data_IF_498788333117
#
_entry.id   IF_498788333117
#
_cell.length_a   1.000
_cell.length_b   1.000
_cell.length_c   1.000
_cell.angle_alpha   90.00
_cell.angle_beta   90.00
_cell.angle_gamma   90.00
#
_symmetry.space_group_name_H-M   'P 1'
#
loop_
_entity.id
_entity.type
_entity.pdbx_description
1 polymer ?
#
# COMPACT_ATOMS: atom_id res chain seq x y z
N UNK A 1 24.73 -8.19 -0.55
CA UNK A 1 23.71 -9.17 -0.17
C UNK A 1 23.53 -9.90 -1.04
N UNK A 2 22.59 -11.33 -0.47
CA UNK A 2 22.49 -12.67 -1.03
C UNK A 2 21.67 -12.61 -1.91
N UNK A 3 22.48 -13.35 -3.05
CA UNK A 3 21.02 -13.24 -4.38
C UNK A 3 20.33 -13.87 -4.19
N UNK A 4 20.13 -15.12 -3.19
CA UNK A 4 18.86 -15.50 -3.23
C UNK A 4 17.93 -15.07 -2.17
N UNK A 5 18.37 -14.33 -1.37
CA UNK A 5 17.14 -13.30 -0.72
C UNK A 5 17.04 -12.45 -1.60
N UNK A 6 17.62 -11.62 -2.52
CA UNK A 6 17.00 -10.81 -3.66
C UNK A 6 16.24 -11.58 -4.60
N UNK A 7 16.43 -12.53 -4.62
CA UNK A 7 15.47 -13.35 -5.88
C UNK A 7 13.77 -13.30 -4.90
N UNK A 8 14.32 -14.33 -3.56
CA UNK A 8 13.06 -14.36 -2.93
C UNK A 8 12.35 -13.05 -2.89
N UNK A 9 12.87 -11.81 -2.79
CA UNK A 9 12.41 -10.44 -2.51
C UNK A 9 11.21 -10.18 -3.94
N UNK A 10 11.94 -10.92 -4.80
CA UNK A 10 11.51 -10.20 -6.11
C UNK A 10 10.03 -10.86 -6.41
N UNK A 11 10.34 -12.37 -5.99
CA UNK A 11 8.91 -12.86 -6.43
C UNK A 11 7.99 -12.51 -5.14
N UNK A 12 8.23 -12.34 -4.39
CA UNK A 12 7.59 -11.70 -3.20
C UNK A 12 7.00 -10.62 -3.75
N UNK A 13 7.46 -9.46 -4.45
CA UNK A 13 7.01 -8.58 -4.78
C UNK A 13 5.47 -8.93 -6.05
N UNK A 14 6.05 -9.79 -6.56
CA UNK A 14 5.00 -10.14 -8.03
C UNK A 14 3.80 -10.95 -7.13
N UNK A 15 4.39 -11.16 -6.04
CA UNK A 15 2.68 -11.91 -4.68
C UNK A 15 2.00 -10.66 -4.48
N UNK A 16 2.80 -9.81 -4.20
CA UNK A 16 2.30 -8.20 -3.50
C UNK A 16 1.50 -7.48 -4.40
N UNK A 17 2.26 -7.62 -5.76
CA UNK A 17 1.25 -7.17 -6.98
C UNK A 17 -0.30 -8.38 -6.87
N UNK A 18 -0.38 -9.27 -7.07
CA UNK A 18 -1.35 -10.08 -7.12
C UNK A 18 -2.46 -9.61 -6.42
N UNK A 19 -1.93 -9.90 -4.45
CA UNK A 19 -2.46 -9.41 -3.80
C UNK A 19 -3.29 -8.00 -4.00
N UNK A 20 -2.76 -7.05 -4.52
CA UNK A 20 -2.92 -5.72 -4.97
C UNK A 20 -4.15 -5.84 -5.78
N UNK A 21 -4.49 -6.33 -6.99
CA UNK A 21 -5.09 -6.78 -7.56
C UNK A 21 -6.50 -6.86 -7.22
N UNK A 22 -6.20 -8.33 -6.42
CA UNK A 22 -7.35 -8.63 -5.73
C UNK A 22 -7.79 -8.17 -4.69
N UNK A 23 -7.35 -7.60 -3.84
CA UNK A 23 -7.89 -6.66 -2.58
C UNK A 23 -8.69 -5.35 -4.00
N UNK A 24 -8.11 -4.93 -4.62
CA UNK A 24 -8.48 -3.58 -5.13
C UNK A 24 -9.95 -4.23 -6.08
N UNK A 25 -10.07 -5.25 -6.54
CA UNK A 25 -11.16 -5.95 -7.47
C UNK A 25 -12.16 -6.11 -6.64
N UNK A 26 -11.79 -6.64 -5.46
CA UNK A 26 -12.95 -6.95 -4.14
C UNK A 26 -13.61 -5.98 -3.59
N UNK A 27 -12.35 -4.88 -3.32
CA UNK A 27 -13.29 -3.64 -2.99
C UNK A 27 -14.11 -2.56 -4.17
N UNK A 28 -13.72 -2.63 -4.97
CA UNK A 28 -14.26 -1.93 -6.38
C UNK A 28 -15.83 -3.00 -6.09
N UNK A 29 -16.11 -4.04 -6.16
CA UNK A 29 -17.31 -4.80 -6.50
C UNK A 29 -18.01 -4.76 -4.92
N UNK A 30 -17.37 -4.38 -3.91
CA UNK A 30 -18.33 -3.51 -2.60
C UNK A 30 -18.47 -2.26 -2.71
N UNK A 31 -17.81 -1.24 -3.29
CA UNK A 31 -17.63 0.06 -2.64
C UNK A 31 -17.80 0.55 -4.32
N UNK A 32 -17.82 -0.19 -5.77
CA UNK A 32 -17.61 1.05 -6.63
C UNK A 32 -16.26 1.19 -7.14
N UNK A 33 -16.74 1.94 -8.52
CA UNK A 33 -15.03 2.49 -8.89
C UNK A 33 -15.21 4.11 -9.13
N UNK A 34 -16.43 4.85 -8.13
CA UNK A 34 -16.20 6.24 -8.68
C UNK A 34 -15.16 6.97 -7.79
N UNK A 35 -14.97 6.43 -7.08
CA UNK A 35 -13.78 6.68 -5.96
C UNK A 35 -12.52 5.34 -5.83
N UNK A 36 -11.70 6.03 -5.80
CA UNK A 36 -10.49 4.38 -5.90
C UNK A 36 -10.08 4.10 -4.10
N UNK A 37 -11.52 3.89 -3.76
CA UNK A 37 -11.41 2.93 -2.41
C UNK A 37 -10.09 1.82 -2.21
N UNK A 38 -10.49 0.66 -3.26
CA UNK A 38 -9.69 -0.27 -3.21
C UNK A 38 -7.71 0.08 -2.55
N UNK A 39 -7.46 1.17 -3.60
CA UNK A 39 -6.13 1.58 -3.82
C UNK A 39 -5.89 2.22 -2.21
N UNK A 40 -6.82 3.13 -2.08
CA UNK A 40 -6.51 3.94 -0.48
C UNK A 40 -6.34 2.54 0.48
N UNK A 41 -7.35 1.78 0.36
CA UNK A 41 -6.92 0.60 1.40
C UNK A 41 -5.78 -0.19 1.19
N UNK A 42 -5.24 -0.48 0.22
CA UNK A 42 -4.06 -1.11 -0.06
C UNK A 42 -2.89 -0.46 0.01
N UNK A 43 -2.81 0.92 -0.35
CA UNK A 43 -1.66 1.89 0.01
C UNK A 43 -1.78 2.50 2.19
N UNK A 44 -2.78 2.27 2.60
CA UNK A 44 -3.55 2.15 4.19
C UNK A 44 -2.67 0.70 5.11
N UNK A 45 -3.08 -0.23 4.25
CA UNK A 45 -3.36 -1.95 4.88
C UNK A 45 -1.54 -1.58 4.96
N UNK A 46 -1.12 -1.50 3.81
CA UNK A 46 0.32 -1.82 3.28
C UNK A 46 1.38 -1.00 4.32
N UNK A 47 1.15 0.37 4.57
CA UNK A 47 1.67 1.71 5.60
C UNK A 47 1.79 0.74 6.64
N UNK A 48 0.64 0.48 7.13
CA UNK A 48 0.71 -0.09 8.58
C UNK A 48 1.52 -1.71 8.96
N UNK A 49 1.20 -2.29 8.11
CA UNK A 49 1.74 -3.67 8.44
C UNK A 49 3.10 -3.29 7.71
N UNK A 50 3.61 -2.50 6.97
CA UNK A 50 5.39 -2.48 6.83
C UNK A 50 5.66 -1.48 8.44
N UNK A 51 5.08 -1.07 8.64
CA UNK A 51 5.22 -0.74 10.48
C UNK A 51 5.49 -1.31 11.27
N UNK A 52 4.67 -2.30 11.13
CA UNK A 52 4.72 -3.76 12.12
C UNK A 52 6.06 -4.31 11.69
N UNK A 53 6.18 -4.95 10.49
CA UNK A 53 7.14 -5.81 10.03
C UNK A 53 8.35 -5.21 10.00
N UNK A 54 8.63 -3.41 10.55
CA UNK A 54 9.92 -3.01 10.52
C UNK A 54 10.84 -2.99 11.98
N UNK A 55 9.29 -2.85 12.83
CA UNK A 55 9.86 -3.42 14.63
C UNK A 55 9.66 -4.34 15.06
N UNK A 56 8.70 -5.61 14.30
CA UNK A 56 8.41 -6.84 15.31
C UNK A 56 9.12 -7.71 14.42
N UNK A 57 9.77 -7.50 12.99
CA UNK A 57 10.12 -8.87 12.58
C UNK A 57 11.39 -7.90 11.58
N UNK A 58 12.40 -7.87 12.18
CA UNK A 58 13.49 -6.68 11.48
C UNK A 58 14.01 -7.45 10.30
N UNK A 59 14.55 -9.01 10.62
CA UNK A 59 15.48 -9.66 10.05
C UNK A 59 14.71 -9.99 9.01
N UNK A 60 13.18 -9.86 9.12
CA UNK A 60 12.39 -10.09 7.48
C UNK A 60 12.17 -8.94 6.75
N UNK A 61 12.27 -7.68 7.26
CA UNK A 61 12.23 -6.57 6.79
C UNK A 61 12.62 -6.28 5.32
N UNK A 62 13.27 -6.82 4.97
CA UNK A 62 13.93 -6.59 3.19
C UNK A 62 12.68 -7.43 2.32
N UNK A 63 12.10 -8.91 3.00
CA UNK A 63 11.59 -9.74 2.18
C UNK A 63 10.32 -9.06 2.30
N UNK A 64 9.78 -9.10 3.42
CA UNK A 64 8.44 -8.79 3.69
C UNK A 64 8.13 -7.36 3.35
N UNK A 65 8.79 -6.64 3.65
CA UNK A 65 9.28 -4.73 3.07
C UNK A 65 9.35 -4.64 1.99
N UNK A 66 10.64 -4.74 1.20
CA UNK A 66 10.78 -3.99 0.42
C UNK A 66 10.45 -5.34 -0.63
N UNK A 67 10.45 -6.41 -0.54
CA UNK A 67 9.50 -7.48 -1.75
C UNK A 67 8.00 -7.70 -1.59
N UNK A 68 7.54 -8.16 -0.83
CA UNK A 68 6.02 -8.57 -0.51
C UNK A 68 5.16 -6.98 -0.87
N UNK A 69 5.30 -6.27 0.75
CA UNK A 69 4.92 -4.91 0.65
C UNK A 69 5.44 -3.73 -1.02
N UNK A 70 6.40 -3.75 -1.25
CA UNK A 70 7.23 -2.68 -2.34
C UNK A 70 5.98 -3.43 -3.53
N UNK A 71 5.86 -4.52 -3.96
CA UNK A 71 5.01 -4.83 -5.07
C UNK A 71 3.25 -4.94 -4.41
N UNK A 72 3.27 -5.00 -3.19
CA UNK A 72 1.49 -4.61 -2.93
C UNK A 72 1.04 -3.15 -2.83
N UNK A 73 1.89 -2.20 -2.50
CA UNK A 73 1.86 -1.12 -2.23
C UNK A 73 1.85 0.08 -4.11
N UNK A 74 1.32 0.90 -3.99
CA UNK A 74 1.56 1.58 -5.14
C UNK A 74 1.39 3.13 -5.24
N UNK A 75 2.57 3.66 -5.78
CA UNK A 75 2.35 5.32 -5.82
C UNK A 75 1.56 6.13 -7.23
N UNK A 76 2.46 5.24 -8.49
CA UNK A 76 1.70 5.24 -9.75
C UNK A 76 -0.06 5.02 -9.58
N UNK A 77 -0.42 4.41 -9.40
CA UNK A 77 -1.53 3.96 -9.67
C UNK A 77 -2.48 5.21 -8.75
N UNK A 78 -1.65 5.46 -7.68
CA UNK A 78 -2.49 6.15 -6.53
C UNK A 78 -2.77 7.81 -7.52
N UNK A 79 -1.32 7.96 -7.76
CA UNK A 79 -1.41 9.71 -8.35
C UNK A 79 -2.38 9.35 -9.66
N UNK A 80 -2.41 8.38 -11.16
CA UNK A 80 -3.22 7.94 -11.76
C UNK A 80 -4.97 8.51 -11.08
N UNK A 81 -4.88 8.05 -10.49
CA UNK A 81 -6.75 7.94 -10.01
C UNK A 81 -6.76 9.01 -9.43
N UNK A 82 -5.49 10.15 -8.60
CA UNK A 82 -5.74 11.43 -8.26
C UNK A 82 -5.85 12.73 -9.82
N UNK A 83 -4.87 12.11 -10.57
CA UNK A 83 -5.40 12.72 -11.93
C UNK A 83 -6.54 12.69 -13.17
N UNK A 84 -7.36 11.08 -12.96
CA UNK A 84 -8.31 11.08 -12.82
C UNK A 84 -9.53 11.54 -12.36
N UNK A 85 -9.99 11.63 -10.93
CA UNK A 85 -10.71 11.96 -10.24
C UNK A 85 -10.23 14.13 -10.86
N UNK A 86 -9.69 14.62 -10.71
CA UNK A 86 -9.39 15.90 -11.47
C UNK A 86 -9.86 16.25 -12.73
N UNK A 87 -9.76 15.60 -13.94
CA UNK A 87 -10.32 15.41 -14.98
C UNK A 87 -11.36 15.29 -15.41
N UNK A 88 -11.83 14.52 -14.59
CA UNK A 88 -13.61 14.04 -14.17
C UNK A 88 -14.47 14.94 -13.48
N UNK A 89 -13.55 16.28 -13.18
CA UNK A 89 -14.44 17.28 -12.55
C UNK A 89 -14.86 16.85 -10.55
N UNK A 90 -14.15 16.16 -10.11
CA UNK A 90 -14.26 15.08 -8.92
C UNK A 90 -13.11 16.01 -8.27
N UNK A 91 -12.59 17.49 -7.87
CA UNK A 91 -11.03 18.30 -7.54
C UNK A 91 -11.52 18.04 -6.10
N UNK A 92 -12.72 18.16 -5.57
CA UNK A 92 -13.04 17.70 -3.97
C UNK A 92 -11.66 16.27 -3.46
N UNK A 93 -12.55 15.33 -4.71
CA UNK A 93 -12.15 13.97 -3.92
C UNK A 93 -10.88 13.67 -4.57
N UNK A 94 -10.51 13.93 -5.60
CA UNK A 94 -8.84 14.09 -6.26
C UNK A 94 -7.99 14.73 -5.15
N UNK A 95 -8.44 15.78 -4.74
CA UNK A 95 -7.50 16.61 -3.62
C UNK A 95 -7.30 15.83 -1.85
N UNK A 96 -8.66 15.35 -1.58
CA UNK A 96 -8.90 14.16 -0.95
C UNK A 96 -7.88 12.92 -1.10
N UNK A 97 -8.05 12.08 -1.94
CA UNK A 97 -7.36 10.57 -2.27
C UNK A 97 -5.58 11.48 -2.39
N UNK A 98 -5.10 12.20 -2.96
CA UNK A 98 -3.73 12.73 -2.87
C UNK A 98 -3.07 12.94 -1.30
N UNK A 99 -3.84 14.12 -0.70
CA UNK A 99 -3.63 14.34 1.01
C UNK A 99 -4.05 13.16 1.78
N UNK A 100 -5.14 12.65 1.81
CA UNK A 100 -5.43 11.88 2.26
C UNK A 100 -4.81 10.60 2.33
N UNK A 101 -4.27 10.35 1.44
CA UNK A 101 -3.99 8.92 1.34
C UNK A 101 -2.36 9.14 1.82
N UNK A 102 -1.33 10.24 1.82
CA UNK A 102 0.05 10.71 2.32
C UNK A 102 -0.80 10.74 3.97
N UNK A 103 -1.22 11.84 4.17
CA UNK A 103 -1.60 11.78 5.61
C UNK A 103 -1.92 10.74 6.36
N UNK A 104 -3.48 9.76 5.75
CA UNK A 104 -3.77 8.12 6.60
C UNK A 104 -2.66 7.48 6.48
N UNK A 105 -1.47 7.50 4.90
CA UNK A 105 -0.79 6.99 4.95
C UNK A 105 0.44 6.91 6.32
N UNK A 106 1.27 8.09 6.59
CA UNK A 106 1.82 8.41 7.73
C UNK A 106 1.52 7.95 8.69
N UNK A 107 -0.20 8.11 8.85
CA UNK A 107 -0.18 7.61 10.21
C UNK A 107 -0.54 6.05 10.41
N UNK A 108 -0.76 5.45 9.74
CA UNK A 108 -1.15 4.03 9.45
C UNK A 108 0.23 3.24 9.53
N UNK A 109 1.43 3.39 8.84
CA UNK A 109 2.82 3.48 9.07
C UNK A 109 3.03 3.97 10.66
N UNK A 110 2.77 4.80 11.30
CA UNK A 110 3.10 5.60 12.76
C UNK A 110 2.61 4.38 13.73
N UNK A 111 1.30 3.84 13.03
CA UNK A 111 0.60 3.10 14.28
C UNK A 111 1.11 1.67 14.00
N UNK A 112 1.29 1.33 12.96
CA UNK A 112 2.25 0.08 12.55
C UNK A 112 3.61 0.00 13.36
N UNK A 113 4.40 1.06 13.38
CA UNK A 113 5.88 1.13 13.87
C UNK A 113 5.31 0.99 15.56
N UNK A 114 4.32 1.59 16.53
CA UNK A 114 4.20 1.70 17.61
C UNK A 114 3.26 0.49 17.77
N UNK A 115 2.43 -0.07 17.58
CA UNK A 115 2.05 -1.93 17.41
C UNK A 115 3.06 -2.91 17.22
N UNK A 116 3.96 -3.17 16.49
CA UNK A 116 5.07 -3.71 16.49
C UNK A 116 6.19 -3.39 17.49
N UNK A 117 6.10 -2.34 17.81
CA UNK A 117 7.20 -2.28 18.96
C UNK A 117 6.63 -2.85 20.56
N UNK A 118 5.49 -3.25 20.19
CA UNK A 118 4.32 -3.93 21.61
C UNK A 118 4.18 -5.47 21.30
N UNK A 119 5.10 -5.93 20.27
CA UNK A 119 5.29 -7.58 19.87
C UNK A 119 6.45 -8.17 20.35
#
# INVERSE_FOLDING_TARGET
>A
MNPVLFLAAALAGGVGAVLRYLVDLGVARLAGRRFPWGILLVNLSGSFVLGVVTTALPDAAFLLGAGLLGGYTTFSTAMLDTVALWRDGERPASVFNAVGMLLLGLLAAGLGLAVGALL
#
